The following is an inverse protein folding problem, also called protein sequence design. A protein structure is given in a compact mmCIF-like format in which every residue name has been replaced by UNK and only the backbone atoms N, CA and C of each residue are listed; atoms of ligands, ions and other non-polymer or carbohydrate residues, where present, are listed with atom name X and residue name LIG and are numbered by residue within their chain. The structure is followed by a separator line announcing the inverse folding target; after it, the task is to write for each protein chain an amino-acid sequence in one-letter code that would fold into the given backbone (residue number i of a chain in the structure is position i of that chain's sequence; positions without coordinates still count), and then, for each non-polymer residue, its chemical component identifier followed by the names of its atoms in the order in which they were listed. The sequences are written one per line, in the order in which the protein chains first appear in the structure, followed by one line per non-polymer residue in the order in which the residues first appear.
data_IF_481961884341
#
_entry.id   IF_481961884341
#
_cell.length_a   1.000
_cell.length_b   1.000
_cell.length_c   1.000
_cell.angle_alpha   90.00
_cell.angle_beta   90.00
_cell.angle_gamma   90.00
#
_symmetry.space_group_name_H-M   'P 1'
#
loop_
_entity.id
_entity.type
_entity.pdbx_description
1 polymer ?
#
# COMPACT_ATOMS: atom_id res chain seq x y z
N UNK A 1 0.07 -9.64 21.87
CA UNK A 1 -0.62 -9.63 19.94
C UNK A 1 -0.08 -10.52 18.94
N UNK A 2 0.95 -11.40 19.13
CA UNK A 2 1.50 -12.73 18.49
C UNK A 2 0.24 -13.46 18.06
N UNK A 3 -0.57 -13.95 19.45
CA UNK A 3 -1.37 -14.70 18.78
C UNK A 3 -2.43 -14.57 17.65
N UNK A 4 -2.94 -13.29 17.28
CA UNK A 4 -4.16 -13.21 16.26
C UNK A 4 -2.92 -13.82 14.66
N UNK A 5 -1.77 -13.54 14.50
CA UNK A 5 -1.43 -14.09 13.34
C UNK A 5 -1.35 -15.86 13.35
N UNK A 6 -1.07 -16.47 14.59
CA UNK A 6 -1.21 -18.12 15.11
C UNK A 6 -2.29 -18.35 14.33
N UNK A 7 -3.56 -17.75 14.80
CA UNK A 7 -5.04 -18.29 14.55
C UNK A 7 -5.33 -18.05 13.54
N UNK A 8 -5.08 -17.56 12.37
CA UNK A 8 -5.35 -16.94 10.87
C UNK A 8 -4.73 -18.19 9.93
N UNK A 9 -3.54 -18.68 10.54
CA UNK A 9 -2.44 -20.10 9.76
C UNK A 9 -3.08 -20.82 9.56
N UNK A 10 -4.69 -21.47 9.72
CA UNK A 10 -4.64 -23.21 9.15
C UNK A 10 -4.55 -23.21 7.71
N UNK A 11 -4.02 -23.56 7.26
CA UNK A 11 -3.24 -24.25 5.96
C UNK A 11 -4.14 -24.31 5.39
N UNK A 12 -5.62 -25.48 6.26
CA UNK A 12 -6.69 -25.28 4.89
C UNK A 12 -7.22 -24.42 4.09
N UNK A 13 -6.72 -23.36 4.78
CA UNK A 13 -8.05 -22.66 4.04
C UNK A 13 -6.80 -21.30 3.55
N UNK A 14 -7.12 -21.15 2.24
CA UNK A 14 -6.31 -20.45 1.52
C UNK A 14 -6.89 -18.83 1.56
N UNK A 15 -6.21 -17.93 2.41
CA UNK A 15 -6.56 -16.62 3.05
C UNK A 15 -7.25 -15.85 1.30
N UNK A 16 -8.10 -14.93 0.99
CA UNK A 16 -8.74 -14.28 0.55
C UNK A 16 -8.28 -13.03 0.51
N UNK A 17 -8.82 -11.66 -0.43
CA UNK A 17 -8.21 -10.36 -0.32
C UNK A 17 -8.86 -9.85 1.34
N UNK A 18 -9.97 -10.71 1.67
CA UNK A 18 -10.08 -9.95 2.78
C UNK A 18 -9.53 -10.36 3.83
N UNK A 19 -9.08 -11.88 4.09
CA UNK A 19 -8.59 -11.88 5.30
C UNK A 19 -6.98 -11.82 5.09
N UNK A 20 -6.48 -11.57 4.64
CA UNK A 20 -5.22 -10.62 4.28
C UNK A 20 -5.48 -9.37 4.70
N UNK A 21 -6.17 -8.09 4.63
CA UNK A 21 -6.87 -6.66 4.50
C UNK A 21 -7.09 -6.76 6.10
N UNK A 22 -7.48 -8.16 6.78
CA UNK A 22 -8.14 -7.84 8.15
C UNK A 22 -6.93 -7.65 9.08
N UNK A 23 -6.12 -8.59 8.50
CA UNK A 23 -4.44 -8.41 9.30
C UNK A 23 -4.01 -7.33 9.39
N UNK A 24 -3.36 -6.75 7.87
CA UNK A 24 -3.18 -5.45 7.90
C UNK A 24 -3.95 -4.44 8.63
N UNK A 25 -5.71 -4.11 8.85
CA UNK A 25 -5.87 -3.25 9.69
C UNK A 25 -6.16 -2.88 11.16
N UNK A 26 -5.53 -4.62 12.01
CA UNK A 26 -5.24 -4.48 13.24
C UNK A 26 -3.94 -4.22 13.18
N UNK A 27 -3.01 -4.38 12.19
CA UNK A 27 -1.51 -3.97 12.54
C UNK A 27 -1.27 -2.70 12.26
N UNK A 28 -2.35 -1.47 11.90
CA UNK A 28 -2.99 -0.08 12.23
C UNK A 28 -3.50 -0.16 12.88
N UNK A 29 -4.67 -0.25 13.40
CA UNK A 29 -4.92 -0.45 14.77
C UNK A 29 -4.47 -0.23 16.05
N UNK A 30 -3.25 -0.62 15.70
CA UNK A 30 -1.78 -1.03 17.15
C UNK A 30 -1.72 0.11 17.85
N UNK A 31 -1.83 -0.08 18.97
CA UNK A 31 -1.71 1.23 19.80
C UNK A 31 -0.66 1.61 20.89
N UNK A 32 -0.11 0.12 21.07
CA UNK A 32 0.21 -0.26 22.12
C UNK A 32 2.21 -0.07 21.57
N UNK A 33 3.12 0.95 22.06
CA UNK A 33 4.09 1.53 21.06
C UNK A 33 4.91 0.40 21.14
N UNK A 34 5.17 -0.53 22.34
CA UNK A 34 6.28 -2.10 22.58
C UNK A 34 5.82 -2.28 20.90
N UNK A 35 4.42 -2.92 20.52
CA UNK A 35 4.43 -3.36 20.00
C UNK A 35 4.02 -2.85 17.98
N UNK A 36 4.55 -1.84 18.15
CA UNK A 36 4.37 -0.93 16.72
C UNK A 36 5.74 -1.50 15.73
N UNK A 37 6.83 -1.47 16.40
CA UNK A 37 8.15 -2.06 15.02
C UNK A 37 7.30 -3.43 14.49
N UNK A 38 6.49 -4.65 15.65
CA UNK A 38 6.56 -5.51 14.88
C UNK A 38 5.04 -5.42 14.29
N UNK A 39 4.12 -4.69 14.85
CA UNK A 39 3.02 -4.48 13.95
C UNK A 39 3.21 -4.18 12.33
N UNK A 40 4.10 -3.26 12.34
CA UNK A 40 4.66 -3.13 10.87
C UNK A 40 5.50 -3.96 9.74
N UNK A 41 6.36 -4.87 10.99
CA UNK A 41 6.99 -5.73 9.85
C UNK A 41 5.78 -6.74 9.53
N UNK A 42 4.86 -7.20 10.37
CA UNK A 42 3.47 -8.08 10.36
C UNK A 42 3.27 -7.58 8.85
N UNK A 43 2.86 -6.13 8.95
CA UNK A 43 1.80 -5.96 7.80
C UNK A 43 2.70 -5.52 6.45
N UNK A 44 3.85 -5.61 6.20
CA UNK A 44 4.37 -5.75 4.82
C UNK A 44 4.19 -6.92 4.62
N UNK A 45 4.59 -7.90 5.49
CA UNK A 45 5.09 -9.28 5.64
C UNK A 45 3.92 -9.92 5.18
N UNK A 46 2.51 -9.32 5.54
CA UNK A 46 1.24 -10.25 5.10
C UNK A 46 0.90 -9.49 3.53
N UNK A 47 1.14 -8.68 3.32
CA UNK A 47 0.96 -7.53 2.38
C UNK A 47 1.82 -9.01 0.59
N UNK A 48 3.30 -8.87 1.19
CA UNK A 48 3.97 -9.78 0.24
C UNK A 48 3.41 -11.24 0.07
N UNK A 49 2.91 -12.01 0.99
CA UNK A 49 2.34 -12.77 1.18
C UNK A 49 1.35 -12.91 0.62
N UNK A 50 0.40 -11.82 0.24
CA UNK A 50 -1.04 -11.85 -0.30
C UNK A 50 -0.24 -11.84 -1.58
N UNK A 51 0.68 -11.28 -2.38
CA UNK A 51 1.11 -10.74 -3.58
C UNK A 51 1.37 -12.48 -3.92
N UNK A 52 2.45 -12.87 -3.24
CA UNK A 52 3.09 -14.57 -3.28
C UNK A 52 1.79 -15.40 -3.69
N UNK A 53 0.49 -15.50 -3.16
CA UNK A 53 -0.08 -16.02 -3.15
C UNK A 53 -0.99 -15.48 -4.52
N UNK A 54 -0.36 -14.48 -5.34
CA UNK A 54 -1.60 -14.55 -6.19
C UNK A 54 -2.81 -13.63 -6.50
N UNK A 55 -3.39 -13.37 -4.87
CA UNK A 55 -4.12 -12.23 -4.16
C UNK A 55 -3.81 -10.62 -4.96
N UNK A 56 -4.33 -10.15 -5.28
CA UNK A 56 -4.45 -8.82 -5.76
C UNK A 56 -4.63 -7.85 -5.06
N UNK A 57 -3.44 -6.82 -4.19
CA UNK A 57 -4.29 -5.51 -3.94
C UNK A 57 -5.04 -4.45 -4.21
N UNK A 58 -5.64 -4.50 -3.01
CA UNK A 58 -6.61 -3.07 -3.87
C UNK A 58 -6.55 -2.11 -2.85
N UNK A 59 -7.43 -1.27 -3.39
CA UNK A 59 -7.01 0.30 -2.76
C UNK A 59 -7.32 0.43 -1.31
N UNK A 60 -7.95 -0.61 -0.35
CA UNK A 60 -8.49 -0.85 0.68
C UNK A 60 -6.45 -1.29 1.15
N UNK A 61 -5.63 -2.30 0.90
CA UNK A 61 -4.90 -2.51 0.71
C UNK A 61 -3.91 -1.61 1.38
N UNK A 62 -3.68 -0.81 0.32
CA UNK A 62 -3.16 0.85 0.14
C UNK A 62 -3.33 1.48 1.66
N UNK A 63 -4.25 1.41 1.24
CA UNK A 63 -4.50 2.57 2.15
C UNK A 63 -4.23 2.35 3.86
N UNK A 64 -4.54 0.90 4.03
CA UNK A 64 -4.31 0.46 5.36
C UNK A 64 -2.93 0.29 5.85
N UNK A 65 -1.90 0.09 4.77
CA UNK A 65 -0.13 0.11 4.79
C UNK A 65 0.24 1.52 4.93
N UNK A 66 -0.67 2.50 4.06
CA UNK A 66 -0.17 4.00 4.52
C UNK A 66 -0.65 4.71 5.81
N UNK A 67 -1.44 3.89 6.60
CA UNK A 67 -1.92 4.31 7.34
C UNK A 67 -0.76 3.38 9.06
N UNK A 68 -0.52 2.21 8.67
CA UNK A 68 0.68 1.47 9.51
C UNK A 68 1.82 2.74 9.43
N UNK A 69 1.79 3.11 7.68
CA UNK A 69 3.60 4.30 8.18
C UNK A 69 3.38 5.34 8.71
N UNK A 70 1.92 5.65 8.72
CA UNK A 70 1.29 7.28 9.53
C UNK A 70 1.78 6.59 11.08
N UNK A 71 1.27 5.69 11.40
CA UNK A 71 0.72 5.96 12.81
C UNK A 71 1.86 4.98 13.48
N UNK A 72 2.74 3.93 12.86
CA UNK A 72 3.49 3.39 13.59
C UNK A 72 4.78 3.76 13.83
N UNK A 73 4.94 4.41 13.13
CA UNK A 73 6.19 5.48 12.72
C UNK A 73 5.78 6.76 12.92
N UNK A 74 5.31 7.41 14.29
CA UNK A 74 4.86 8.39 14.72
C UNK A 74 6.07 8.97 15.65
N UNK A 75 7.19 8.45 16.00
CA UNK A 75 8.20 8.65 17.11
C UNK A 75 8.67 9.92 16.43
N UNK A 76 8.53 11.18 17.84
CA UNK A 76 10.15 12.00 16.97
C UNK A 76 11.88 11.92 17.32
N UNK A 77 12.08 10.57 16.09
CA UNK A 77 12.73 10.31 15.81
C UNK A 77 13.22 10.77 14.54
N UNK A 78 14.73 11.06 13.91
CA UNK A 78 14.62 11.37 12.43
C UNK A 78 14.74 10.09 11.79
N UNK A 79 14.91 9.09 12.27
CA UNK A 79 15.08 7.95 11.79
C UNK A 79 13.61 7.10 11.30
N UNK A 80 12.62 7.46 12.14
CA UNK A 80 11.45 6.93 12.31
C UNK A 80 10.89 7.85 10.78
N UNK A 81 11.33 9.24 11.07
CA UNK A 81 10.70 10.07 9.59
C UNK A 81 11.03 9.60 8.17
N UNK A 82 12.35 9.14 8.22
CA UNK A 82 13.03 8.89 7.27
C UNK A 82 12.25 7.57 6.32
N UNK A 83 12.31 6.83 7.34
CA UNK A 83 11.56 5.50 7.41
C UNK A 83 9.98 5.15 6.84
N UNK A 84 9.70 6.17 7.68
CA UNK A 84 7.49 6.49 7.14
C UNK A 84 7.78 6.98 5.84
N UNK A 85 8.74 8.10 5.93
CA UNK A 85 8.63 8.61 4.17
C UNK A 85 8.99 7.65 3.03
N UNK A 86 10.29 7.36 3.34
CA UNK A 86 10.29 5.92 2.31
C UNK A 86 9.49 4.96 2.01
N UNK A 87 8.67 4.05 3.70
CA UNK A 87 7.58 3.67 3.10
C UNK A 87 6.00 3.76 2.68
N UNK A 88 6.24 5.04 2.65
CA UNK A 88 4.82 5.70 2.34
C UNK A 88 5.15 5.94 0.66
N UNK A 89 6.02 6.31 0.35
CA UNK A 89 6.27 6.32 -1.16
C UNK A 89 6.40 4.88 -2.05
N UNK A 90 7.09 4.25 -1.32
CA UNK A 90 6.85 2.55 -1.67
C UNK A 90 5.12 2.31 -2.02
N UNK A 91 4.47 2.39 -0.71
CA UNK A 91 3.38 1.98 -1.00
C UNK A 91 2.52 2.63 -1.92
N UNK A 92 2.90 3.92 -2.06
CA UNK A 92 1.76 4.85 -3.13
C UNK A 92 2.51 4.81 -4.69
N UNK A 93 3.82 4.05 -4.69
CA UNK A 93 4.32 3.90 -6.00
C UNK A 93 3.27 2.54 -6.69
N UNK A 94 3.25 1.84 -5.91
CA UNK A 94 2.53 0.32 -5.88
C UNK A 94 1.07 0.51 -5.68
N UNK A 95 0.86 1.31 -5.17
CA UNK A 95 -0.95 1.70 -5.71
C UNK A 95 -1.06 2.89 -7.14
N UNK A 96 -0.17 3.23 -7.36
CA UNK A 96 -0.33 4.11 -8.69
C UNK A 96 0.17 2.52 -9.96
N UNK A 97 1.47 2.01 -10.04
CA UNK A 97 1.41 1.26 -11.07
C UNK A 97 0.31 0.17 -10.86
N UNK A 98 -0.32 -0.28 -9.90
CA UNK A 98 -1.64 -0.96 -9.93
C UNK A 98 -2.99 -0.11 -10.61
N UNK A 99 -2.78 1.52 -10.73
CA UNK A 99 -4.05 1.85 -10.80
C UNK A 99 -5.20 1.79 -9.79
N UNK A 100 -4.59 1.26 -8.22
CA UNK A 100 -5.45 1.65 -6.97
C UNK A 100 -5.40 2.98 -6.32
N UNK A 101 -5.19 4.05 -6.98
CA UNK A 101 -5.27 5.34 -6.34
C UNK A 101 -6.59 5.61 -6.12
N UNK A 102 -7.52 5.44 -4.88
CA UNK A 102 -8.76 5.78 -4.69
C UNK A 102 -8.76 7.54 -3.72
N UNK A 103 -9.54 7.98 -2.91
CA UNK A 103 -9.77 9.34 -2.13
C UNK A 103 -8.85 8.47 -0.81
N UNK A 104 -9.34 7.48 -0.73
CA UNK A 104 -9.10 6.54 0.84
C UNK A 104 -7.65 6.52 0.63
N UNK A 105 -6.77 6.12 -0.23
CA UNK A 105 -5.23 6.08 -0.85
C UNK A 105 -4.81 7.78 -0.13
N UNK A 106 -5.61 8.56 -0.62
CA UNK A 106 -4.92 9.73 -0.77
C UNK A 106 -5.18 10.68 0.51
N UNK A 107 -5.92 10.44 1.11
CA UNK A 107 -6.42 10.72 2.41
C UNK A 107 -5.42 10.17 3.48
N UNK A 108 -4.83 8.48 2.98
CA UNK A 108 -3.93 7.85 4.12
C UNK A 108 -2.74 8.92 3.72
N UNK A 109 -2.35 8.70 3.07
CA UNK A 109 -0.75 9.48 2.20
C UNK A 109 -0.62 10.65 2.70
N UNK A 110 -1.98 11.67 2.73
CA UNK A 110 -1.74 13.00 3.57
C UNK A 110 -1.55 12.85 4.76
N UNK A 111 -1.60 11.73 5.76
CA UNK A 111 -1.45 11.85 6.95
C UNK A 111 0.10 11.14 7.01
N UNK A 112 0.40 10.07 6.23
CA UNK A 112 1.92 9.13 6.62
C UNK A 112 3.04 10.15 5.80
N UNK A 113 2.88 11.33 4.39
CA UNK A 113 3.46 11.68 3.57
C UNK A 113 3.18 13.04 3.26
N UNK A 114 2.72 14.31 3.43
CA UNK A 114 2.21 15.36 3.61
C UNK A 114 2.58 15.53 2.08
N UNK A 115 4.02 15.75 1.89
CA UNK A 115 4.94 16.38 1.31
C UNK A 115 5.01 15.52 -0.60
N UNK A 116 4.28 14.57 -0.29
CA UNK A 116 4.70 13.48 -1.26
C UNK A 116 2.84 13.10 -2.03
N UNK A 117 2.01 13.74 -0.83
CA UNK A 117 0.29 13.85 -1.30
C UNK A 117 0.54 15.56 -1.94
N UNK A 118 0.95 16.30 -1.35
CA UNK A 118 0.97 17.77 -2.12
C UNK A 118 1.78 17.78 -3.74
N UNK A 119 2.86 16.85 -3.82
CA UNK A 119 3.43 16.39 -5.52
C UNK A 119 2.78 15.93 -5.89
N UNK A 120 1.67 14.73 -5.85
CA UNK A 120 0.85 13.50 -6.74
C UNK A 120 0.12 14.93 -7.65
N UNK A 121 0.09 14.59 -9.14
CA UNK A 121 -0.90 14.54 -9.95
C UNK A 121 -1.55 13.74 -10.05
N UNK A 122 -2.68 13.58 -10.68
CA UNK A 122 -3.10 12.45 -10.79
C UNK A 122 -2.87 12.07 -12.56
N UNK A 123 -3.22 11.40 -12.50
CA UNK A 123 -2.67 10.84 -14.40
C UNK A 123 -4.65 10.65 -15.33
N UNK A 124 -4.38 11.79 -16.12
CA UNK A 124 -5.38 11.68 -16.49
C UNK A 124 -6.18 10.21 -16.98
N UNK A 125 -7.57 9.80 -17.32
CA UNK A 125 -7.93 8.30 -17.23
C UNK A 125 -7.67 8.15 -18.89
N UNK A 126 -7.52 9.05 -19.63
CA UNK A 126 -7.15 8.92 -20.71
C UNK A 126 -5.83 8.99 -21.98
N UNK A 127 -4.82 8.58 -21.22
CA UNK A 127 -3.36 8.32 -21.72
C UNK A 127 -3.13 7.38 -21.93
N UNK A 128 -4.30 6.65 -22.46
CA UNK A 128 -4.53 5.47 -23.58
C UNK A 128 -4.57 5.90 -25.14
N UNK A 129 -3.94 6.75 -25.26
CA UNK A 129 -4.07 7.49 -26.61
C UNK A 129 -3.15 6.74 -27.47
N UNK A 130 -3.33 5.80 -28.61
CA UNK A 130 -3.22 5.20 -29.90
C UNK A 130 -2.19 5.92 -30.38
N UNK A 131 -0.94 5.40 -30.73
CA UNK A 131 -0.25 5.33 -32.05
C UNK A 131 -1.16 5.49 -33.21
N UNK A 132 -1.72 6.82 -33.81
CA UNK A 132 -2.04 7.13 -34.46
C UNK A 132 -1.79 5.98 -35.76
N UNK A 133 -1.69 5.46 -36.77
CA UNK A 133 -1.25 4.95 -38.35
C UNK A 133 -2.04 5.59 -39.10
N UNK A 134 -0.82 6.70 -39.50
CA UNK A 134 -1.11 7.87 -40.31
C UNK A 134 0.30 8.11 -41.05
N UNK A 135 0.99 7.78 -42.07
CA UNK A 135 2.02 8.27 -43.33
C UNK A 135 2.07 7.40 -43.61
N UNK A 136 1.63 7.23 -44.98
CA UNK A 136 2.23 7.16 -46.72
C UNK A 136 3.75 6.02 -46.99
N UNK A 137 3.43 5.35 -47.65
CA UNK A 137 4.24 4.82 -48.97
C UNK A 137 3.79 4.95 -50.55
N UNK A 138 3.65 5.90 -51.11
CA UNK A 138 3.20 5.55 -52.83
C UNK A 138 4.34 5.29 -53.21
N UNK A 139 4.66 4.16 -53.56
CA UNK A 139 5.79 3.67 -54.84
C UNK A 139 5.22 2.04 -55.37
N UNK A 140 5.22 2.77 -56.74
CA UNK A 140 4.77 0.98 -57.66
C UNK A 140 3.90 1.81 -59.02
#
# INVERSE_FOLDING_TARGET
SALLIAGLYDESIRPDERAYNAVIAVCAATSLESDCPEALRVAFEVYNSMIDAGVHPTHETYARLLSCCAKLLMRDNGADEVKRKRLSQTVFDAACESGRVSLRVLAALKEADQGLFESYRPVPPHSSGVEGNGEQMMHG
#
